data_IF_687845203902
#
_entry.id   IF_687845203902
#
_cell.length_a   1.000
_cell.length_b   1.000
_cell.length_c   1.000
_cell.angle_alpha   90.00
_cell.angle_beta   90.00
_cell.angle_gamma   90.00
#
_symmetry.space_group_name_H-M   'P 1'
#
loop_
_entity.id
_entity.type
_entity.pdbx_description
1 polymer ?
#
# COMPACT_ATOMS: atom_id res chain seq x y z
N UNK A 1 3.23 14.14 18.03
CA UNK A 1 3.65 12.93 17.86
C UNK A 1 3.34 12.67 16.61
N UNK A 2 4.27 12.33 15.65
CA UNK A 2 4.20 11.68 14.05
C UNK A 2 4.39 9.93 14.57
N UNK A 3 2.89 9.68 13.94
CA UNK A 3 3.37 8.39 14.16
C UNK A 3 2.43 7.37 12.78
N UNK A 4 3.95 6.34 12.36
CA UNK A 4 4.21 5.76 11.18
C UNK A 4 4.01 4.59 11.23
N UNK A 5 3.48 3.84 10.15
CA UNK A 5 2.72 1.95 9.96
C UNK A 5 3.40 1.90 8.23
N UNK A 6 3.76 0.33 8.79
CA UNK A 6 4.45 0.13 7.35
C UNK A 6 3.55 -1.20 7.37
N UNK A 7 3.30 -1.22 6.59
CA UNK A 7 2.25 -2.52 5.90
C UNK A 7 2.25 -2.94 4.24
N UNK A 8 2.05 -4.06 3.53
CA UNK A 8 2.24 -4.59 2.44
C UNK A 8 0.95 -4.40 2.11
N UNK A 9 0.65 -4.02 0.33
CA UNK A 9 -0.16 -3.94 -0.18
C UNK A 9 -0.17 -5.05 -1.82
N UNK A 10 -0.72 -6.15 -1.75
CA UNK A 10 -0.86 -6.35 -3.43
C UNK A 10 -1.16 -5.31 -4.54
N UNK A 11 -0.21 -4.87 -5.69
CA UNK A 11 -1.20 -3.65 -6.51
C UNK A 11 -0.50 -4.48 -8.09
N UNK A 12 -1.52 -3.99 -8.88
CA UNK A 12 -0.71 -3.82 -10.73
C UNK A 12 -0.71 -3.06 -10.77
N UNK A 13 0.41 -2.71 -11.85
CA UNK A 13 0.88 -1.29 -12.72
C UNK A 13 0.23 -1.24 -14.17
N UNK A 14 -0.41 -0.18 -14.42
CA UNK A 14 -0.34 -0.41 -16.18
C UNK A 14 -0.13 0.82 -16.23
N UNK A 15 -0.51 1.47 -17.58
CA UNK A 15 -0.17 2.79 -18.26
C UNK A 15 -0.59 3.97 -17.60
N UNK A 16 -2.09 3.61 -16.79
CA UNK A 16 -2.75 4.52 -15.66
C UNK A 16 -2.57 4.77 -14.79
N UNK A 17 -1.29 3.85 -14.39
CA UNK A 17 -0.06 3.73 -12.78
C UNK A 17 -0.57 2.12 -12.03
N UNK A 18 -0.28 2.65 -10.59
CA UNK A 18 -0.45 1.63 -9.79
C UNK A 18 -1.86 1.43 -9.19
N UNK A 19 -2.61 0.60 -9.34
CA UNK A 19 -3.77 0.32 -8.86
C UNK A 19 -3.87 -0.95 -7.68
N UNK A 20 -3.75 -0.52 -6.52
CA UNK A 20 -3.96 -1.92 -5.39
C UNK A 20 -5.00 -2.12 -5.00
N UNK A 21 -4.98 -3.70 -4.88
CA UNK A 21 -6.49 -4.56 -4.93
C UNK A 21 -7.13 -4.56 -3.50
N UNK A 22 -6.82 -3.45 -2.76
CA UNK A 22 -7.28 -3.32 -1.89
C UNK A 22 -7.08 -4.61 0.02
N UNK A 23 -5.95 -5.16 -0.84
CA UNK A 23 -5.64 -5.81 0.24
C UNK A 23 -4.47 -5.50 1.30
N UNK A 24 -4.73 -5.47 2.67
CA UNK A 24 -3.58 -4.95 3.51
C UNK A 24 -3.14 -6.16 4.37
N UNK A 25 -1.63 -6.46 4.66
CA UNK A 25 -1.28 -7.28 5.32
C UNK A 25 -0.25 -6.19 6.37
N UNK A 26 -0.48 -7.04 7.16
CA UNK A 26 0.65 -6.67 8.39
C UNK A 26 1.90 -7.35 8.26
N UNK A 27 2.41 -8.07 7.65
CA UNK A 27 3.85 -8.74 7.08
C UNK A 27 3.83 -9.10 5.79
N UNK A 28 4.90 -8.83 5.23
CA UNK A 28 5.85 -9.29 3.81
C UNK A 28 5.20 -11.13 3.65
N UNK A 29 5.44 -12.07 4.64
CA UNK A 29 5.32 -12.69 4.55
C UNK A 29 3.47 -13.41 4.11
N UNK A 30 2.63 -12.66 4.88
CA UNK A 30 1.16 -12.88 4.77
C UNK A 30 0.91 -12.14 3.03
N UNK A 31 1.72 -11.17 2.82
CA UNK A 31 1.39 -10.71 1.20
C UNK A 31 1.76 -11.25 -0.02
N UNK A 32 2.97 -11.92 0.59
CA UNK A 32 3.73 -13.43 -0.39
C UNK A 32 3.12 -14.29 -0.89
N UNK A 33 2.18 -14.74 0.54
CA UNK A 33 0.88 -16.18 0.60
C UNK A 33 0.12 -15.56 -0.10
N UNK A 34 -0.50 -14.02 -0.21
CA UNK A 34 -1.66 -13.53 -1.17
C UNK A 34 -0.93 -13.61 -2.14
N UNK A 35 0.14 -13.38 -3.07
CA UNK A 35 0.44 -12.84 -3.80
C UNK A 35 -0.07 -14.32 -4.56
N UNK A 36 0.63 -15.33 -4.56
CA UNK A 36 0.47 -16.66 -4.94
C UNK A 36 -1.15 -17.04 -5.46
N UNK A 37 -1.86 -16.49 -4.25
CA UNK A 37 -3.50 -16.98 -4.77
C UNK A 37 -4.16 -15.55 -6.17
N UNK A 38 -3.99 -14.43 -5.95
CA UNK A 38 -4.37 -13.97 -6.86
C UNK A 38 -2.94 -13.54 -8.47
N UNK A 39 -1.88 -14.23 -8.06
CA UNK A 39 -1.38 -14.17 -9.35
C UNK A 39 -1.64 -15.34 -10.80
N UNK A 40 -2.05 -16.27 -10.64
CA UNK A 40 -2.71 -16.92 -11.67
C UNK A 40 -3.69 -16.10 -12.91
N UNK A 41 -4.78 -15.00 -11.59
CA UNK A 41 -5.87 -14.08 -12.70
C UNK A 41 -5.04 -12.49 -12.63
N UNK A 42 -4.26 -12.50 -12.04
CA UNK A 42 -3.29 -11.21 -12.48
C UNK A 42 -1.63 -11.30 -12.41
N UNK A 43 -1.11 -11.76 -13.73
CA UNK A 43 -0.13 -12.18 -13.67
C UNK A 43 1.35 -10.83 -13.28
N UNK A 44 0.45 -9.90 -13.93
CA UNK A 44 1.23 -8.44 -13.60
C UNK A 44 1.44 -8.41 -12.11
N UNK A 45 0.52 -8.84 -11.58
CA UNK A 45 0.74 -8.04 -9.91
C UNK A 45 2.14 -8.24 -9.17
N UNK A 46 2.19 -7.61 -8.22
CA UNK A 46 3.63 -7.69 -7.25
C UNK A 46 2.87 -7.08 -5.78
N UNK A 47 4.08 -6.67 -5.07
CA UNK A 47 3.85 -6.44 -3.29
C UNK A 47 4.50 -5.01 -3.57
N UNK A 48 3.76 -4.20 -2.85
CA UNK A 48 4.33 -2.98 -2.59
C UNK A 48 4.43 -2.85 -1.09
N UNK A 49 5.78 -2.31 -0.98
CA UNK A 49 5.45 -1.69 0.42
C UNK A 49 4.71 -0.44 0.62
N UNK A 50 3.93 -0.25 1.56
CA UNK A 50 3.80 1.01 1.93
C UNK A 50 3.56 1.32 2.93
N UNK A 51 4.53 3.27 3.65
CA UNK A 51 4.75 3.74 4.67
C UNK A 51 3.18 4.77 4.58
N UNK A 52 2.80 4.76 5.91
CA UNK A 52 1.15 5.50 6.31
C UNK A 52 2.26 6.24 7.56
N UNK A 53 1.89 7.64 7.77
CA UNK A 53 2.92 8.26 8.10
C UNK A 53 1.32 9.42 8.39
N UNK A 54 0.99 9.38 9.70
CA UNK A 54 0.07 10.67 10.63
C UNK A 54 0.96 11.29 11.06
N UNK A 55 1.13 12.65 10.63
CA UNK A 55 1.65 13.75 11.33
C UNK A 55 0.62 14.48 12.14
N UNK A 56 0.53 14.77 13.57
CA UNK A 56 -0.29 15.63 13.98
C UNK A 56 -0.85 16.58 13.73
N UNK A 57 -0.18 16.90 12.28
CA UNK A 57 -0.53 18.53 12.20
C UNK A 57 -1.92 18.47 11.67
N UNK A 58 -2.86 18.85 12.28
CA UNK A 58 -4.30 19.20 11.31
C UNK A 58 -3.96 20.19 10.36
N UNK A 59 -4.10 20.33 9.56
CA UNK A 59 -4.44 21.18 8.65
C UNK A 59 -5.39 21.67 8.96
N UNK A 60 -5.07 23.45 9.25
CA UNK A 60 -5.91 24.36 9.75
C UNK A 60 -7.04 24.09 8.58
N UNK A 61 -8.11 23.32 8.90
CA UNK A 61 -9.34 23.62 8.21
C UNK A 61 -8.91 22.51 6.73
N UNK A 62 -8.38 21.72 7.09
CA UNK A 62 -8.27 20.02 5.80
C UNK A 62 -8.12 18.93 6.57
N UNK A 63 -8.61 18.34 5.96
CA UNK A 63 -8.32 16.82 5.53
C UNK A 63 -6.81 16.06 6.13
N UNK A 64 -6.97 14.81 6.78
CA UNK A 64 -5.49 14.66 7.14
C UNK A 64 -4.83 14.17 5.80
N UNK A 65 -3.82 14.63 5.43
CA UNK A 65 -3.16 14.75 4.14
C UNK A 65 -2.69 13.25 4.19
N UNK A 66 -3.08 12.16 3.25
CA UNK A 66 -1.88 11.05 3.60
C UNK A 66 -1.50 10.57 2.17
N UNK A 67 0.23 10.90 2.68
CA UNK A 67 1.09 10.66 1.79
C UNK A 67 1.07 9.56 1.15
N UNK A 68 0.71 8.57 0.58
CA UNK A 68 1.05 7.02 -0.18
C UNK A 68 2.90 7.33 -0.68
N UNK A 69 3.91 6.66 -0.11
CA UNK A 69 4.80 6.24 -0.84
C UNK A 69 4.90 4.91 -0.85
N UNK A 70 4.58 4.49 -2.25
CA UNK A 70 5.04 3.00 -2.50
C UNK A 70 6.52 2.92 -2.40
N UNK A 71 7.58 1.91 -2.55
CA UNK A 71 8.22 1.36 -1.99
C UNK A 71 8.74 -0.05 -3.10
N UNK A 72 9.41 0.07 -4.48
CA UNK A 72 9.36 -1.28 -5.33
C UNK A 72 10.50 -2.05 -4.31
#
# INVERSE_FOLDING_TARGET
MIRTWIHYEICTEDDEGLYPFGLHYSTKGEAEAGLKVYRPAHPSAFIITVVKTRSGVRPQGGLPQRSFQAVQ
#
